data_IF_962111967454
#
_entry.id   IF_962111967454
#
_cell.length_a   1.000
_cell.length_b   1.000
_cell.length_c   1.000
_cell.angle_alpha   90.00
_cell.angle_beta   90.00
_cell.angle_gamma   90.00
#
_symmetry.space_group_name_H-M   'P 1'
#
loop_
_entity.id
_entity.type
_entity.pdbx_description
1 polymer ?
#
# COMPACT_ATOMS: atom_id res chain seq x y z
N UNK A 1 -3.39 23.45 -1.95
CA UNK A 1 -3.77 22.11 -1.83
C UNK A 1 -2.75 21.44 -1.99
N UNK A 2 -2.46 20.03 -0.44
CA UNK A 2 -1.20 19.44 -0.38
C UNK A 2 -1.79 18.23 -0.26
N UNK A 3 -2.86 18.19 0.43
CA UNK A 3 -3.80 16.87 0.55
C UNK A 3 -4.09 15.86 -0.18
N UNK A 4 -3.97 14.70 0.12
CA UNK A 4 -4.46 13.48 -0.76
C UNK A 4 -6.47 13.52 -1.05
N UNK A 5 -6.84 13.41 -2.53
CA UNK A 5 -8.43 13.66 -2.42
C UNK A 5 -8.71 12.17 -2.73
N UNK A 6 -9.92 11.48 -2.43
CA UNK A 6 -10.53 10.90 -2.77
C UNK A 6 -11.52 10.56 -3.54
N UNK A 7 -11.72 10.49 -4.96
CA UNK A 7 -12.98 10.37 -5.61
C UNK A 7 -13.77 9.38 -5.62
N UNK A 8 -15.35 9.29 -4.74
CA UNK A 8 -15.81 8.16 -4.23
C UNK A 8 -16.99 8.17 -5.11
N UNK A 9 -17.74 7.12 -6.51
CA UNK A 9 -18.28 6.84 -7.40
C UNK A 9 -19.16 5.62 -6.65
N UNK A 10 -20.29 6.03 -7.14
CA UNK A 10 -21.09 4.77 -7.45
C UNK A 10 -21.47 4.48 -8.56
N UNK A 11 -20.63 3.40 -8.88
CA UNK A 11 -20.73 2.85 -9.98
C UNK A 11 -22.13 1.90 -10.50
N UNK A 12 -22.24 1.10 -9.67
CA UNK A 12 -23.59 0.21 -9.60
C UNK A 12 -23.89 -0.09 -8.64
N UNK A 13 -25.68 -0.33 -8.53
CA UNK A 13 -26.49 -0.52 -7.38
C UNK A 13 -26.81 -2.13 -7.55
N UNK A 14 -26.55 -2.95 -6.62
CA UNK A 14 -26.66 -4.69 -6.76
C UNK A 14 -27.41 -5.21 -5.99
N UNK A 15 -28.43 -6.29 -5.91
CA UNK A 15 -28.81 -6.90 -4.84
C UNK A 15 -27.69 -7.22 -4.10
N UNK A 16 -27.76 -7.84 -2.80
CA UNK A 16 -27.04 -8.30 -1.69
C UNK A 16 -27.03 -9.54 -2.19
N UNK A 17 -25.50 -10.63 -1.97
CA UNK A 17 -25.89 -12.21 -2.67
C UNK A 17 -26.05 -12.12 -0.85
N UNK A 18 -26.45 -13.19 -0.82
CA UNK A 18 -26.85 -14.81 0.17
C UNK A 18 -25.21 -14.93 0.55
N UNK A 19 -25.33 -14.61 1.79
CA UNK A 19 -23.96 -15.15 2.52
C UNK A 19 -22.66 -15.03 1.94
N UNK A 20 -22.41 -13.48 1.38
CA UNK A 20 -21.42 -12.93 1.44
C UNK A 20 -21.25 -11.52 2.67
N UNK A 21 -19.87 -11.49 2.63
CA UNK A 21 -19.85 -10.84 3.90
C UNK A 21 -18.89 -9.49 3.32
N UNK A 22 -19.35 -8.69 3.82
CA UNK A 22 -19.42 -6.96 3.50
C UNK A 22 -18.21 -6.44 4.29
N UNK A 23 -17.65 -4.97 3.98
CA UNK A 23 -17.35 -4.76 2.95
C UNK A 23 -16.12 -6.06 1.86
N UNK A 24 -16.28 -5.72 0.55
CA UNK A 24 -15.40 -6.53 -0.38
C UNK A 24 -14.28 -6.00 -1.36
N UNK A 25 -13.10 -5.85 -0.94
CA UNK A 25 -12.23 -5.60 -2.32
C UNK A 25 -11.93 -6.11 -3.87
N UNK A 26 -13.17 -5.81 -4.42
CA UNK A 26 -13.03 -6.46 -5.71
C UNK A 26 -11.60 -6.00 -6.89
N UNK A 27 -11.12 -5.55 -6.57
CA UNK A 27 -10.24 -4.89 -7.74
C UNK A 27 -9.70 -3.43 -6.80
N UNK A 28 -8.12 -3.54 -7.84
CA UNK A 28 -7.50 -2.03 -7.71
C UNK A 28 -6.28 -1.96 -8.26
N UNK A 29 -5.69 -1.31 -7.96
CA UNK A 29 -3.79 -0.98 -8.42
C UNK A 29 -3.54 -0.07 -7.89
N UNK A 30 -1.84 -0.07 -8.05
CA UNK A 30 -0.88 0.33 -6.94
C UNK A 30 -1.02 0.05 -5.67
N UNK A 31 0.45 0.23 -4.81
CA UNK A 31 0.48 0.25 -3.57
C UNK A 31 -0.28 1.19 -2.87
N UNK A 32 -0.53 1.09 -1.73
CA UNK A 32 -0.57 2.65 -1.13
C UNK A 32 0.73 3.73 -0.86
N UNK A 33 0.57 4.40 -1.16
CA UNK A 33 1.73 5.76 -0.69
C UNK A 33 1.52 5.42 0.74
N UNK A 34 3.11 5.58 1.19
CA UNK A 34 3.64 5.87 2.62
C UNK A 34 2.57 7.17 3.30
N UNK A 35 2.85 6.99 4.61
CA UNK A 35 2.15 7.46 5.50
C UNK A 35 2.89 8.55 5.87
N UNK A 36 2.73 10.30 5.80
CA UNK A 36 3.18 11.59 5.77
C UNK A 36 4.35 11.48 4.70
N UNK A 37 4.08 11.38 3.67
CA UNK A 37 4.52 11.35 2.36
C UNK A 37 4.60 12.65 1.81
N UNK A 38 4.34 13.71 2.49
CA UNK A 38 4.00 15.19 2.62
C UNK A 38 3.08 15.05 1.07
N UNK A 39 1.81 14.48 0.58
CA UNK A 39 1.12 14.16 -0.48
C UNK A 39 1.07 13.87 -1.80
N UNK A 40 0.56 14.07 -2.90
CA UNK A 40 0.50 13.75 -4.08
C UNK A 40 1.92 14.19 -5.07
N UNK A 41 1.82 15.13 -4.70
CA UNK A 41 3.09 15.79 -5.17
C UNK A 41 4.56 15.42 -5.07
N UNK A 42 4.27 15.24 -4.06
CA UNK A 42 5.43 14.69 -2.75
C UNK A 42 5.68 13.15 -3.43
N UNK A 43 4.85 12.25 -3.34
CA UNK A 43 4.49 11.07 -3.59
C UNK A 43 5.18 10.82 -5.31
N UNK A 44 4.80 11.74 -5.88
CA UNK A 44 5.25 11.83 -7.92
C UNK A 44 6.80 12.23 -7.58
N UNK A 45 7.64 12.95 -6.63
CA UNK A 45 8.64 12.99 -6.80
C UNK A 45 9.20 12.05 -6.47
N UNK A 46 9.02 11.37 -5.49
CA UNK A 46 9.36 10.18 -4.26
C UNK A 46 9.55 9.16 -5.65
N UNK A 47 8.35 9.09 -6.11
CA UNK A 47 8.31 7.92 -6.85
C UNK A 47 9.55 8.22 -8.33
N UNK A 48 9.71 9.51 -8.65
CA UNK A 48 10.74 9.46 -9.73
C UNK A 48 11.99 9.45 -9.29
N UNK A 49 12.29 9.82 -7.58
CA UNK A 49 13.63 9.77 -7.11
C UNK A 49 14.17 7.83 -6.82
N UNK A 50 12.74 7.36 -6.57
CA UNK A 50 13.11 5.63 -6.65
C UNK A 50 12.26 4.79 -7.55
N UNK A 51 12.58 5.55 -8.89
CA UNK A 51 13.11 4.51 -10.30
C UNK A 51 13.66 3.36 -9.90
N UNK A 52 12.70 2.46 -10.90
CA UNK A 52 13.67 1.22 -11.13
C UNK A 52 15.17 0.96 -11.41
N UNK A 53 15.11 2.38 -12.04
CA UNK A 53 16.63 2.10 -12.83
C UNK A 53 17.38 2.51 -11.34
N UNK A 54 16.69 4.10 -10.58
CA UNK A 54 17.34 4.31 -9.73
C UNK A 54 17.77 2.91 -8.39
N UNK A 55 16.72 2.23 -8.24
CA UNK A 55 16.94 1.30 -7.33
C UNK A 55 17.48 0.27 -7.90
N UNK A 56 18.19 -0.63 -8.77
CA UNK A 56 18.95 -1.15 -9.42
C UNK A 56 20.16 -1.16 -9.24
N UNK A 57 20.58 0.24 -9.56
CA UNK A 57 21.57 0.98 -9.41
C UNK A 57 22.20 0.79 -8.41
N UNK A 58 21.74 1.38 -7.46
CA UNK A 58 22.08 1.32 -5.94
C UNK A 58 22.20 -0.09 -5.41
N UNK A 59 21.28 -0.80 -5.61
CA UNK A 59 21.14 -2.15 -5.51
C UNK A 59 22.41 -3.08 -5.55
N UNK A 60 22.81 -2.49 -6.94
CA UNK A 60 24.53 -3.16 -7.27
C UNK A 60 25.66 -2.78 -6.44
N UNK A 61 25.53 -1.16 -6.33
CA UNK A 61 26.51 -0.99 -5.52
C UNK A 61 26.76 -1.51 -4.13
N UNK A 62 25.61 -1.65 -3.36
CA UNK A 62 25.58 -2.03 -2.18
C UNK A 62 25.98 -3.85 -2.11
N UNK A 63 25.78 -4.58 -3.33
CA UNK A 63 26.67 -5.73 -3.32
C UNK A 63 27.75 -5.71 -3.67
N UNK A 64 28.26 -4.73 -3.95
CA UNK A 64 29.57 -4.62 -4.17
C UNK A 64 30.88 -4.21 -2.89
N UNK A 65 29.77 -3.46 -2.11
CA UNK A 65 30.31 -3.25 -0.85
C UNK A 65 30.48 -4.00 -0.57
N UNK A 66 29.42 -5.20 -0.14
CA UNK A 66 29.55 -5.99 0.86
C UNK A 66 29.26 -5.82 2.22
N UNK A 67 28.69 -5.40 2.93
CA UNK A 67 28.46 -4.98 4.34
C UNK A 67 26.96 -4.88 4.68
N UNK A 68 26.29 -5.97 3.83
CA UNK A 68 24.42 -5.36 3.96
C UNK A 68 23.58 -5.46 5.06
N UNK A 69 24.73 -5.75 6.18
CA UNK A 69 24.06 -5.26 7.58
C UNK A 69 24.16 -3.92 8.17
N UNK A 70 25.17 -3.12 7.65
CA UNK A 70 24.79 -1.50 7.47
C UNK A 70 24.15 -0.53 7.09
N UNK A 71 23.59 -1.17 5.94
CA UNK A 71 22.79 -0.89 4.94
C UNK A 71 21.35 -1.22 4.44
N UNK A 72 21.08 -1.82 6.02
CA UNK A 72 19.36 -2.53 6.73
C UNK A 72 18.66 -1.88 5.74
N UNK A 73 18.72 -0.46 6.14
CA UNK A 73 17.50 0.25 6.43
C UNK A 73 17.11 1.25 5.08
N UNK A 74 18.37 1.06 4.54
CA UNK A 74 18.53 1.66 3.03
C UNK A 74 17.31 1.02 2.02
N UNK A 75 18.21 -1.08 2.14
CA UNK A 75 17.62 -2.18 1.68
C UNK A 75 15.90 -1.83 1.91
N UNK A 76 15.90 -1.87 3.07
CA UNK A 76 14.34 -2.10 3.26
C UNK A 76 13.12 -1.09 2.90
N UNK A 77 13.90 0.73 2.55
CA UNK A 77 13.22 1.66 1.90
C UNK A 77 13.18 1.32 0.17
N UNK A 78 14.63 0.98 -0.22
CA UNK A 78 14.45 0.18 -1.58
C UNK A 78 13.68 -0.52 -2.06
N UNK A 79 13.48 -2.10 -1.15
CA UNK A 79 12.50 -2.90 -1.30
C UNK A 79 11.36 -2.26 -0.83
N UNK A 80 10.77 -1.70 -0.44
CA UNK A 80 9.93 -0.78 -0.51
C UNK A 80 8.99 0.39 -1.46
N UNK A 81 9.85 0.66 -2.35
CA UNK A 81 9.25 1.31 -3.52
C UNK A 81 9.74 0.80 -4.60
N UNK A 82 10.32 -0.29 -4.22
CA UNK A 82 10.61 -1.66 -5.74
C UNK A 82 9.23 -1.75 -5.88
N UNK A 83 8.59 -2.00 -4.95
CA UNK A 83 7.20 -2.65 -4.96
C UNK A 83 5.88 -1.79 -4.79
N UNK A 84 5.79 -0.78 -4.49
CA UNK A 84 5.03 0.12 -4.31
C UNK A 84 3.77 0.45 -5.88
N UNK A 85 3.89 0.03 -6.56
CA UNK A 85 2.85 -0.68 -7.98
C UNK A 85 2.40 -1.70 -7.34
N UNK A 86 2.70 -2.63 -6.34
CA UNK A 86 2.35 -3.88 -6.18
C UNK A 86 1.14 -3.80 -5.55
N UNK A 87 -0.54 -4.58 -6.24
CA UNK A 87 -1.62 -4.28 -4.80
C UNK A 87 -2.07 -5.89 -4.80
N UNK A 88 -2.80 -6.08 -3.56
CA UNK A 88 -2.41 -7.70 -3.36
C UNK A 88 -4.09 -7.57 -2.53
N UNK A 89 -4.66 -8.26 -3.25
CA UNK A 89 -6.59 -8.35 -3.07
C UNK A 89 -6.63 -9.34 -1.97
N UNK A 90 -6.02 -10.03 -1.89
CA UNK A 90 -6.25 -11.33 -1.22
C UNK A 90 -5.86 -10.73 0.17
N UNK A 91 -4.48 -9.67 0.08
CA UNK A 91 -4.13 -9.54 1.76
C UNK A 91 -4.87 -8.36 2.13
N UNK A 92 -5.61 -7.12 1.41
CA UNK A 92 -6.70 -6.43 1.32
C UNK A 92 -8.13 -6.84 2.05
N UNK A 93 -8.43 -8.16 1.35
CA UNK A 93 -9.59 -8.75 1.69
C UNK A 93 -9.30 -9.68 3.37
N UNK A 94 -8.08 -9.93 3.72
CA UNK A 94 -7.74 -10.10 5.03
C UNK A 94 -7.73 -9.36 6.14
N UNK A 95 -7.10 -8.24 5.85
CA UNK A 95 -7.59 -7.07 6.34
C UNK A 95 -8.96 -6.35 7.21
N UNK A 96 -9.47 -6.43 6.22
CA UNK A 96 -11.04 -5.88 6.21
C UNK A 96 -11.79 -7.08 7.13
N UNK A 97 -11.36 -8.42 6.52
CA UNK A 97 -12.40 -9.38 7.53
C UNK A 97 -11.95 -9.32 9.23
N UNK A 98 -10.64 -8.58 9.61
CA UNK A 98 -10.65 -8.37 10.90
C UNK A 98 -10.71 -7.43 11.47
N UNK A 99 -11.09 -6.15 10.42
CA UNK A 99 -11.69 -4.34 11.09
C UNK A 99 -12.91 -5.41 11.60
N UNK A 100 -13.88 -5.92 10.99
CA UNK A 100 -15.25 -6.09 10.97
C UNK A 100 -15.32 -7.13 12.03
N UNK A 101 -14.47 -8.05 12.42
CA UNK A 101 -14.38 -8.86 13.53
C UNK A 101 -13.81 -7.54 15.02
N UNK A 102 -13.25 -6.69 14.55
CA UNK A 102 -12.49 -6.14 15.95
C UNK A 102 -14.62 -5.22 16.28
N UNK A 103 -14.56 -4.33 15.05
CA UNK A 103 -15.59 -3.53 15.43
C UNK A 103 -17.54 -4.40 15.95
N UNK A 104 -17.48 -5.45 15.33
CA UNK A 104 -18.11 -6.30 16.13
C UNK A 104 -17.79 -6.84 17.71
N UNK A 105 -16.79 -7.09 18.17
CA UNK A 105 -16.45 -6.72 19.93
C UNK A 105 -16.82 -5.59 20.22
N UNK A 106 -15.93 -4.49 19.60
CA UNK A 106 -16.41 -3.25 20.66
C UNK A 106 -17.78 -2.88 20.54
N UNK A 107 -18.49 -3.23 19.55
CA UNK A 107 -20.19 -3.09 19.42
C UNK A 107 -20.75 -3.91 20.52
N UNK A 108 -20.52 -5.46 21.03
CA UNK A 108 -20.80 -6.20 22.03
C UNK A 108 -19.83 -5.54 23.25
N UNK A 109 -19.25 -4.83 23.43
CA UNK A 109 -18.61 -4.72 24.87
C UNK A 109 -19.46 -3.03 25.18
N UNK A 110 -20.13 -2.70 24.52
CA UNK A 110 -20.80 -1.23 24.51
C UNK A 110 -22.32 -1.04 25.03
#
# INVERSE_FOLDING_TARGET
MRSWQHDVRVERLLPLESGRTYPVCVGGRRGVPPEDCGGPWAFLELCQRYSVVTIARRLADLLEEGVIEEHREELMELRRWLVIDRFDRRAVNRELDQVRGDRIRDLAAS
#
